data_IF_518389702668
#
_entry.id   IF_518389702668
#
_cell.length_a   1.000
_cell.length_b   1.000
_cell.length_c   1.000
_cell.angle_alpha   90.00
_cell.angle_beta   90.00
_cell.angle_gamma   90.00
#
_symmetry.space_group_name_H-M   'P 1'
#
loop_
_entity.id
_entity.type
_entity.pdbx_description
1 polymer ?
#
# COMPACT_ATOMS: atom_id res chain seq x y z
N UNK A 1 17.66 -7.89 -0.97
CA UNK A 1 17.95 -6.84 -2.15
C UNK A 1 16.60 -5.81 -0.97
N UNK A 2 16.73 -4.66 -1.21
CA UNK A 2 15.71 -3.68 -0.39
C UNK A 2 14.74 -3.74 -1.49
N UNK A 3 13.28 -3.99 -0.56
CA UNK A 3 12.47 -3.52 -1.17
C UNK A 3 11.83 -2.19 -1.13
N UNK A 4 11.51 -1.89 -2.52
CA UNK A 4 11.25 -0.23 -2.65
C UNK A 4 9.19 -0.52 -2.74
N UNK A 5 8.79 0.20 -1.69
CA UNK A 5 7.77 0.77 -1.18
C UNK A 5 7.12 1.83 -1.65
N UNK A 6 6.06 1.84 -2.36
CA UNK A 6 5.43 3.12 -2.21
C UNK A 6 3.64 3.04 -0.86
N UNK A 7 3.94 4.00 -0.05
CA UNK A 7 3.47 4.14 0.93
C UNK A 7 1.98 5.05 0.87
N UNK A 8 0.79 4.86 0.32
CA UNK A 8 -0.34 5.83 0.13
C UNK A 8 -1.22 6.04 1.47
N UNK A 9 -1.09 6.57 2.27
CA UNK A 9 -2.03 6.96 3.37
C UNK A 9 -1.60 8.33 3.94
N UNK A 10 -2.59 8.56 4.31
CA UNK A 10 -2.63 10.24 4.80
C UNK A 10 -2.22 10.04 6.40
N UNK A 11 -2.85 9.25 7.35
CA UNK A 11 -2.53 9.30 9.08
C UNK A 11 -0.76 8.67 9.31
N UNK A 12 -0.01 9.94 9.74
CA UNK A 12 1.14 9.79 10.32
C UNK A 12 1.49 8.82 11.19
N UNK A 13 0.74 8.67 11.81
CA UNK A 13 1.12 7.64 12.95
C UNK A 13 1.31 5.88 11.77
N UNK A 14 0.24 5.69 10.88
CA UNK A 14 0.44 4.52 10.26
C UNK A 14 1.31 4.88 9.14
N UNK A 15 1.56 5.54 8.62
CA UNK A 15 3.13 6.19 8.18
C UNK A 15 4.30 5.43 8.28
N UNK A 16 4.51 5.61 9.88
CA UNK A 16 5.63 5.19 10.75
C UNK A 16 5.47 4.21 10.64
N UNK A 17 3.90 3.36 11.45
CA UNK A 17 4.11 1.77 11.80
C UNK A 17 4.67 1.25 10.20
N UNK A 18 4.20 1.88 8.92
CA UNK A 18 4.32 0.89 8.02
C UNK A 18 5.78 1.01 7.59
N UNK A 19 6.70 1.86 8.01
CA UNK A 19 7.98 1.94 7.45
C UNK A 19 8.69 1.12 8.91
N UNK A 20 8.28 1.23 10.37
CA UNK A 20 8.91 0.62 10.76
C UNK A 20 8.62 -1.09 11.09
N UNK A 21 8.23 -1.29 9.94
CA UNK A 21 7.17 -3.09 9.65
C UNK A 21 8.83 -3.25 8.12
N UNK A 22 8.87 -2.50 7.52
CA UNK A 22 9.83 -2.65 6.68
C UNK A 22 11.12 -2.72 7.16
N UNK A 23 12.15 -3.50 6.31
CA UNK A 23 13.51 -3.65 6.68
C UNK A 23 14.23 -2.24 6.36
N UNK A 24 15.36 -1.91 7.23
CA UNK A 24 16.13 -0.71 7.12
C UNK A 24 16.80 -0.56 6.25
N UNK A 25 17.05 -1.93 4.99
CA UNK A 25 17.39 -2.14 3.53
C UNK A 25 16.27 -1.36 2.42
N UNK A 26 14.66 -1.03 3.06
CA UNK A 26 13.57 -1.13 2.39
C UNK A 26 13.94 -0.20 1.73
N UNK A 27 13.33 0.57 0.53
CA UNK A 27 13.19 1.97 0.43
C UNK A 27 11.76 2.41 0.01
N UNK A 28 11.22 3.16 1.60
CA UNK A 28 9.59 3.35 1.67
C UNK A 28 9.51 5.05 1.06
N UNK A 29 8.46 5.21 0.45
CA UNK A 29 8.70 6.33 -0.44
C UNK A 29 6.87 6.09 -0.12
N UNK A 30 7.05 7.15 1.14
CA UNK A 30 5.78 7.84 2.11
C UNK A 30 4.98 8.99 0.97
N UNK A 31 3.97 8.90 0.37
CA UNK A 31 3.63 9.75 -0.71
C UNK A 31 1.97 10.20 -0.28
N UNK A 32 1.33 11.46 0.08
CA UNK A 32 0.41 11.40 -0.10
C UNK A 32 0.10 12.86 -0.42
N UNK A 33 -0.55 13.31 -1.44
CA UNK A 33 -1.47 12.98 -2.15
C UNK A 33 -0.51 11.70 -3.30
N UNK A 34 -1.70 10.85 -3.48
CA UNK A 34 -0.75 9.75 -4.87
C UNK A 34 -0.40 10.60 -5.74
N UNK A 35 0.91 10.53 -6.63
CA UNK A 35 1.51 11.13 -7.53
C UNK A 35 0.70 10.61 -9.18
N UNK A 36 0.45 11.49 -9.70
CA UNK A 36 0.09 11.26 -10.74
C UNK A 36 0.43 9.84 -11.98
N UNK A 37 1.76 9.81 -11.63
CA UNK A 37 2.27 8.63 -12.43
C UNK A 37 3.21 7.88 -11.49
N UNK A 38 3.12 6.50 -11.45
CA UNK A 38 4.29 5.91 -10.97
C UNK A 38 6.14 6.32 -11.38
N UNK A 39 6.28 6.70 -12.55
CA UNK A 39 7.32 7.24 -13.15
C UNK A 39 8.63 7.59 -12.08
N UNK A 40 9.65 6.85 -11.92
CA UNK A 40 10.84 7.10 -11.20
C UNK A 40 11.72 6.17 -10.25
N UNK A 41 10.18 5.64 -9.24
CA UNK A 41 10.87 4.35 -8.03
C UNK A 41 10.76 3.48 -8.90
N UNK A 42 11.79 2.07 -8.79
CA UNK A 42 12.15 0.41 -8.91
C UNK A 42 10.61 0.19 -8.24
N UNK A 43 9.81 1.04 -7.69
CA UNK A 43 8.40 0.36 -7.19
C UNK A 43 7.97 -0.96 -6.88
N UNK A 44 8.71 -1.97 -6.18
CA UNK A 44 7.92 -3.45 -6.43
C UNK A 44 6.65 -3.59 -5.46
N UNK A 45 6.65 -2.66 -4.53
CA UNK A 45 4.88 -3.14 -3.66
C UNK A 45 4.35 -1.85 -3.29
N UNK A 46 2.97 -1.53 -3.20
CA UNK A 46 2.43 -0.84 -3.00
C UNK A 46 1.47 -1.05 -2.03
N UNK A 47 1.72 -0.27 -1.08
CA UNK A 47 0.86 -0.07 0.24
C UNK A 47 -0.18 1.15 0.38
N UNK A 48 -1.78 0.80 0.49
CA UNK A 48 -2.65 1.80 0.58
C UNK A 48 -3.72 1.89 1.34
N UNK A 49 -4.12 2.98 1.97
CA UNK A 49 -5.10 3.07 3.08
C UNK A 49 -6.50 3.10 2.30
N UNK A 50 -7.27 2.30 2.64
CA UNK A 50 -8.42 2.16 1.57
C UNK A 50 -9.57 3.42 2.14
N UNK A 51 -9.57 3.96 3.91
CA UNK A 51 -10.14 4.60 4.39
C UNK A 51 -10.15 6.27 3.50
N UNK A 52 -8.79 6.68 3.25
CA UNK A 52 -8.28 7.87 2.63
C UNK A 52 -8.80 8.17 0.93
N UNK A 53 -9.36 7.14 0.58
CA UNK A 53 -9.75 6.98 -0.58
C UNK A 53 -11.48 7.33 -0.72
N UNK A 54 -11.75 8.09 -0.96
CA UNK A 54 -13.47 8.07 -1.30
C UNK A 54 -14.06 8.00 -2.34
N UNK A 55 -15.14 7.04 -2.44
CA UNK A 55 -15.44 6.80 -3.50
C UNK A 55 -15.62 7.77 -4.76
N UNK A 56 -15.46 7.45 -6.02
CA UNK A 56 -15.27 8.57 -7.14
C UNK A 56 -14.35 9.48 -6.99
N UNK A 57 -13.44 9.34 -6.38
CA UNK A 57 -11.89 9.76 -6.64
C UNK A 57 -11.45 9.26 -7.83
N UNK A 58 -10.26 10.14 -8.49
CA UNK A 58 -9.19 9.74 -9.81
C UNK A 58 -8.41 9.25 -8.79
N UNK A 59 -7.75 8.91 -7.68
CA UNK A 59 -7.03 8.29 -6.75
C UNK A 59 -7.39 7.14 -6.99
N UNK A 60 -8.64 6.71 -6.76
CA UNK A 60 -9.22 5.09 -6.77
C UNK A 60 -8.90 4.50 -7.83
N UNK A 61 -9.28 4.91 -8.89
CA UNK A 61 -8.70 4.66 -10.02
C UNK A 61 -7.66 4.64 -10.29
N UNK A 62 -6.83 5.51 -10.11
CA UNK A 62 -5.41 5.27 -10.19
C UNK A 62 -4.64 4.16 -9.41
N UNK A 63 -4.84 4.17 -8.29
CA UNK A 63 -4.51 2.76 -7.36
C UNK A 63 -5.05 1.35 -8.00
N UNK A 64 -6.37 1.58 -8.54
CA UNK A 64 -6.62 0.30 -9.16
C UNK A 64 -6.08 -0.24 -10.78
N UNK A 65 -5.66 1.08 -11.21
CA UNK A 65 -4.67 0.89 -12.59
C UNK A 65 -3.12 0.42 -11.67
N UNK A 66 -2.71 0.84 -10.81
CA UNK A 66 -1.56 0.22 -10.36
C UNK A 66 -1.12 -1.03 -9.94
N UNK A 67 -2.39 -1.51 -8.97
CA UNK A 67 -2.36 -2.66 -8.26
C UNK A 67 -2.61 -4.37 -9.39
N UNK A 68 -3.08 -3.61 -10.84
CA UNK A 68 -2.51 -5.11 -11.43
C UNK A 68 -1.31 -5.34 -11.88
N UNK A 69 -0.58 -3.96 -12.26
CA UNK A 69 1.06 -4.22 -12.66
C UNK A 69 1.87 -4.49 -11.55
N UNK A 70 1.23 -4.18 -9.65
CA UNK A 70 2.34 -4.47 -9.05
C UNK A 70 1.67 -5.18 -8.02
N UNK A 71 2.31 -5.68 -6.69
CA UNK A 71 1.73 -6.39 -5.47
C UNK A 71 1.21 -5.17 -4.78
N UNK A 72 -0.32 -4.96 -4.15
CA UNK A 72 -0.83 -4.23 -3.52
C UNK A 72 -1.10 -4.77 -1.82
N UNK A 73 -0.82 -4.31 -1.17
CA UNK A 73 -1.70 -4.27 0.01
C UNK A 73 -2.38 -3.06 0.73
N UNK A 74 -3.72 -3.40 0.18
CA UNK A 74 -4.92 -2.40 0.82
C UNK A 74 -4.90 -2.31 2.99
N UNK A 75 -5.02 -1.92 2.98
CA UNK A 75 -5.52 -1.65 4.10
C UNK A 75 -7.07 -0.69 4.40
N UNK A 76 -7.74 -1.25 5.44
CA UNK A 76 -8.97 -0.76 5.56
C UNK A 76 -9.45 -1.21 6.94
N UNK A 77 -10.17 -0.19 7.20
CA UNK A 77 -11.60 -0.89 8.53
C UNK A 77 -12.65 -1.41 7.77
N UNK A 78 -13.12 -1.04 6.77
CA UNK A 78 -13.92 -1.67 6.05
C UNK A 78 -13.71 -2.80 4.69
N UNK A 79 -13.96 -4.71 5.34
CA UNK A 79 -13.19 -5.48 4.42
C UNK A 79 -14.44 -5.35 2.59
N UNK A 80 -15.29 -4.35 2.90
CA UNK A 80 -16.29 -4.45 1.59
C UNK A 80 -15.88 -3.49 0.45
N UNK A 81 -15.18 -2.76 0.45
CA UNK A 81 -14.76 -1.74 -0.36
C UNK A 81 -13.14 -2.21 -0.83
N UNK A 82 -12.52 -3.72 -0.36
CA UNK A 82 -11.12 -3.96 -1.04
C UNK A 82 -11.76 -5.00 -1.77
N UNK A 83 -12.63 -5.89 -2.18
CA UNK A 83 -12.84 -6.43 -3.02
C UNK A 83 -12.84 -6.50 -4.70
N UNK A 84 -13.14 -5.37 -4.62
CA UNK A 84 -13.00 -4.20 -6.08
C UNK A 84 -12.06 -3.78 -6.82
N UNK A 85 -10.82 -3.83 -6.07
CA UNK A 85 -9.83 -3.28 -6.36
C UNK A 85 -8.68 -3.97 -7.10
N UNK A 86 -8.50 -5.65 -7.50
CA UNK A 86 -7.78 -6.25 -7.90
C UNK A 86 -6.56 -6.59 -7.24
N UNK A 87 -6.56 -6.02 -5.96
CA UNK A 87 -5.38 -6.31 -4.98
C UNK A 87 -4.90 -6.70 -4.55
N UNK A 88 -3.59 -7.77 -4.24
CA UNK A 88 -2.85 -8.85 -3.83
C UNK A 88 -3.00 -9.42 -2.09
N UNK A 89 -3.11 -8.54 -1.31
CA UNK A 89 -3.74 -8.35 -0.22
C UNK A 89 -4.43 -7.36 0.61
N UNK A 90 -5.65 -8.15 1.43
CA UNK A 90 -6.70 -6.86 2.20
C UNK A 90 -6.25 -7.05 3.72
N UNK A 91 -5.66 -6.29 4.30
CA UNK A 91 -5.67 -6.39 5.64
C UNK A 91 -6.63 -5.34 6.57
N UNK A 92 -7.24 -6.15 7.47
CA UNK A 92 -8.12 -4.92 8.11
C UNK A 92 -7.14 -4.33 9.46
N UNK A 93 -8.14 -3.18 9.73
CA UNK A 93 -7.03 -2.66 10.63
C UNK A 93 -8.02 -2.77 12.36
N UNK A 94 -7.49 -3.20 12.98
CA UNK A 94 -5.52 -3.25 13.25
C UNK A 94 -5.16 -3.95 12.62
N UNK A 95 -3.64 -3.58 11.63
CA UNK A 95 -2.96 -4.82 11.07
C UNK A 95 -2.53 -6.08 11.57
N UNK A 96 -2.63 -7.21 11.16
CA UNK A 96 -2.58 -8.41 11.28
C UNK A 96 -1.22 -8.09 11.13
N UNK A 97 -0.01 -8.03 11.80
CA UNK A 97 1.39 -8.10 11.39
C UNK A 97 2.01 -9.33 10.94
N UNK A 98 1.88 -10.52 11.47
CA UNK A 98 2.06 -11.69 10.62
C UNK A 98 1.83 -12.08 9.56
N UNK A 99 0.52 -11.21 9.46
CA UNK A 99 0.20 -11.77 7.38
C UNK A 99 1.24 -10.36 6.86
N UNK A 100 1.15 -9.18 7.16
CA UNK A 100 1.95 -8.01 6.80
C UNK A 100 3.33 -8.52 6.50
N UNK A 101 4.11 -9.45 7.25
CA UNK A 101 5.29 -9.65 7.09
C UNK A 101 5.25 -10.66 6.46
N UNK A 102 4.57 -11.73 6.31
CA UNK A 102 4.65 -13.02 5.39
C UNK A 102 4.38 -12.49 4.07
N UNK A 103 3.40 -11.81 4.09
CA UNK A 103 3.52 -10.67 2.51
C UNK A 103 4.65 -10.11 2.06
N UNK A 104 5.61 -9.30 2.44
CA UNK A 104 6.43 -8.85 2.59
C UNK A 104 7.76 -9.66 1.63
N UNK A 105 8.03 -10.41 3.11
CA UNK A 105 8.95 -11.27 2.69
C UNK A 105 8.54 -12.39 1.62
N UNK A 106 7.46 -12.83 0.99
CA UNK A 106 7.54 -13.44 -0.06
C UNK A 106 7.60 -12.57 -1.78
N UNK A 107 7.94 -11.17 -1.42
CA UNK A 107 8.55 -10.56 -2.54
C UNK A 107 9.52 -10.02 -2.06
N UNK A 108 10.43 -10.32 -1.67
CA UNK A 108 12.22 -10.20 -1.46
C UNK A 108 12.85 -11.37 -2.02
#
# INVERSE_FOLDING_TARGET
MGLHALVLVQDSGLRELIRDLLLPDDEVLAVWPPPDDLRGAATQLLVVDADDLPEGTPHRELIRRWSRELPTVLLSSRVATARRHGVCLVLPKPIPLPLFYAFVDALR
#
